data_IF_228885586467
#
_entry.id   IF_228885586467
#
_cell.length_a   1.000
_cell.length_b   1.000
_cell.length_c   1.000
_cell.angle_alpha   90.00
_cell.angle_beta   90.00
_cell.angle_gamma   90.00
#
_symmetry.space_group_name_H-M   'P 1'
#
loop_
_entity.id
_entity.type
_entity.pdbx_description
1 polymer ?
#
# COMPACT_ATOMS: atom_id res chain seq x y z
N UNK A 1 14.63 29.13 36.82
CA UNK A 1 13.91 27.70 37.11
C UNK A 1 12.72 27.72 37.73
N UNK A 2 11.68 27.50 37.16
CA UNK A 2 9.93 28.13 37.18
C UNK A 2 9.86 28.74 38.41
N UNK A 3 9.56 29.77 38.58
CA UNK A 3 8.77 30.49 39.74
C UNK A 3 7.22 30.94 39.80
N UNK A 4 6.79 30.85 37.90
CA UNK A 4 5.69 30.71 37.76
C UNK A 4 4.75 30.13 37.68
N UNK A 5 3.33 29.37 38.63
CA UNK A 5 2.61 28.39 38.19
C UNK A 5 1.99 28.35 37.24
N UNK A 6 1.63 29.72 36.67
CA UNK A 6 0.86 29.49 35.04
C UNK A 6 1.53 29.05 33.94
N UNK A 7 2.92 29.35 34.08
CA UNK A 7 3.43 28.21 32.68
C UNK A 7 3.93 27.12 32.38
N UNK A 8 3.79 26.22 34.09
CA UNK A 8 3.64 25.01 34.14
C UNK A 8 2.14 24.20 33.86
N UNK A 9 1.33 25.42 34.41
CA UNK A 9 0.30 25.05 33.96
C UNK A 9 -0.44 25.03 32.55
N UNK A 10 -0.06 25.68 31.85
CA UNK A 10 -0.12 25.91 30.17
C UNK A 10 0.75 24.87 29.76
N UNK A 11 1.93 23.96 29.93
CA UNK A 11 2.98 22.85 29.55
C UNK A 11 1.97 21.53 29.92
N UNK A 12 1.11 21.67 30.98
CA UNK A 12 0.69 20.75 31.06
C UNK A 12 -0.89 20.29 30.65
N UNK A 13 -1.47 21.46 30.24
CA UNK A 13 -2.73 21.96 29.39
C UNK A 13 -2.65 21.17 27.90
N UNK A 14 -1.33 21.41 27.42
CA UNK A 14 -0.74 21.56 26.40
C UNK A 14 -0.41 19.93 26.03
N UNK A 15 0.40 19.61 26.77
CA UNK A 15 1.10 17.88 27.19
C UNK A 15 -0.76 16.98 27.00
N UNK A 16 -1.49 17.35 27.74
CA UNK A 16 -2.89 16.78 28.15
C UNK A 16 -3.57 16.41 26.65
N UNK A 17 -4.06 17.59 26.31
CA UNK A 17 -4.91 17.88 24.86
C UNK A 17 -3.97 17.30 23.76
N UNK A 18 -2.64 17.51 23.82
CA UNK A 18 -2.24 16.47 22.70
C UNK A 18 -1.92 14.95 22.73
N UNK A 19 -1.79 14.32 24.33
CA UNK A 19 -2.53 12.67 24.60
C UNK A 19 -3.79 12.50 24.18
N UNK A 20 -4.58 13.38 24.59
CA UNK A 20 -6.26 12.68 24.29
C UNK A 20 -5.84 12.83 22.67
N UNK A 21 -5.41 13.59 21.88
CA UNK A 21 -6.08 14.19 20.59
C UNK A 21 -4.99 12.73 19.89
N UNK A 22 -3.85 12.54 20.21
CA UNK A 22 -3.19 11.14 19.72
C UNK A 22 -4.23 9.71 20.05
N UNK A 23 -4.82 9.97 21.08
CA UNK A 23 -5.29 9.01 21.66
C UNK A 23 -7.12 8.89 21.07
N UNK A 24 -7.23 9.56 20.42
CA UNK A 24 -8.34 9.51 19.68
C UNK A 24 -8.34 9.19 18.06
N UNK A 25 -7.13 9.12 17.48
CA UNK A 25 -6.41 8.59 16.06
C UNK A 25 -6.06 7.65 15.96
N UNK A 26 -5.73 6.51 17.57
CA UNK A 26 -4.82 5.42 16.99
C UNK A 26 -5.70 4.52 16.46
N UNK A 27 -5.40 4.09 15.12
CA UNK A 27 -6.06 2.49 14.41
C UNK A 27 -5.57 1.51 15.37
N UNK A 28 -6.49 1.00 16.07
CA UNK A 28 -5.96 -0.58 16.75
C UNK A 28 -5.53 -1.57 15.82
N UNK A 29 -3.81 -2.00 15.96
CA UNK A 29 -3.33 -3.05 16.11
C UNK A 29 -2.96 -3.51 14.61
N UNK A 30 -2.47 -3.19 13.44
CA UNK A 30 -2.33 -3.77 12.40
C UNK A 30 -1.16 -4.39 11.92
N UNK A 31 -0.38 -5.08 12.78
CA UNK A 31 1.05 -5.96 12.91
C UNK A 31 0.31 -6.45 11.21
N UNK A 32 0.92 -6.75 10.01
CA UNK A 32 0.49 -7.87 9.23
C UNK A 32 0.50 -9.11 9.68
N UNK A 33 -0.45 -10.38 9.44
CA UNK A 33 -0.87 -11.57 10.25
C UNK A 33 0.08 -12.53 9.55
N UNK A 34 0.37 -12.69 10.71
CA UNK A 34 1.08 -14.21 10.56
C UNK A 34 0.34 -15.16 9.93
N UNK A 35 0.34 -15.91 8.83
CA UNK A 35 -0.19 -16.48 7.66
C UNK A 35 -1.27 -15.72 6.76
N UNK A 36 -0.37 -14.98 6.04
CA UNK A 36 -1.87 -14.06 5.08
C UNK A 36 -2.34 -15.35 4.26
N UNK A 37 -4.37 -15.61 4.53
CA UNK A 37 -4.96 -16.19 3.48
C UNK A 37 -5.26 -15.36 2.16
N UNK A 38 -4.40 -16.15 1.08
CA UNK A 38 -4.62 -16.24 -0.14
C UNK A 38 -5.06 -17.39 -0.80
N UNK A 39 -6.02 -17.19 -2.18
CA UNK A 39 -6.42 -18.03 -2.49
C UNK A 39 -5.82 -18.15 -4.30
N UNK A 40 -6.26 -19.57 -4.46
CA UNK A 40 -5.41 -19.46 -5.81
C UNK A 40 -7.18 -20.21 -6.98
N UNK A 41 -7.41 -20.15 -7.93
CA UNK A 41 -8.52 -20.32 -8.93
C UNK A 41 -7.77 -20.98 -10.10
N UNK A 42 -8.14 -22.39 -10.78
CA UNK A 42 -7.84 -22.18 -11.59
C UNK A 42 -9.03 -22.58 -12.30
N UNK A 43 -9.17 -21.38 -13.20
CA UNK A 43 -9.96 -21.78 -14.22
C UNK A 43 -9.76 -22.49 -15.38
N UNK A 44 -8.49 -22.51 -16.15
CA UNK A 44 -8.03 -23.12 -16.97
C UNK A 44 -8.10 -24.53 -17.21
N UNK A 45 -7.91 -25.21 -15.97
CA UNK A 45 -7.66 -27.04 -15.53
C UNK A 45 -7.28 -27.29 -16.54
N UNK A 46 -5.99 -27.09 -17.10
CA UNK A 46 -5.19 -27.16 -17.98
C UNK A 46 -3.97 -28.35 -16.68
N UNK A 47 -3.32 -29.18 -17.85
CA UNK A 47 -2.05 -30.02 -17.18
C UNK A 47 -0.95 -28.82 -17.05
N UNK A 48 -0.77 -27.67 -17.68
CA UNK A 48 0.01 -26.31 -17.51
C UNK A 48 -0.35 -25.73 -16.63
N UNK A 49 -1.97 -25.27 -16.28
CA UNK A 49 -2.21 -24.84 -15.17
C UNK A 49 -2.25 -24.96 -13.91
N UNK A 50 -2.61 -26.24 -13.89
CA UNK A 50 -2.02 -27.61 -12.65
C UNK A 50 -0.66 -27.35 -12.22
N UNK A 51 0.12 -26.78 -13.24
CA UNK A 51 1.62 -27.22 -12.79
C UNK A 51 2.38 -25.95 -12.29
N UNK A 52 1.84 -24.98 -12.72
CA UNK A 52 1.70 -23.33 -12.23
C UNK A 52 1.04 -23.58 -10.68
N UNK A 53 0.04 -23.99 -10.70
CA UNK A 53 -0.69 -23.97 -9.08
C UNK A 53 0.05 -24.38 -8.25
N UNK A 54 0.58 -25.84 -8.52
CA UNK A 54 1.49 -26.35 -7.83
C UNK A 54 3.03 -25.44 -7.42
N UNK A 55 3.69 -25.24 -8.22
CA UNK A 55 4.82 -23.98 -8.44
C UNK A 55 4.55 -22.63 -7.68
N UNK A 56 3.21 -22.23 -7.47
CA UNK A 56 2.88 -21.30 -6.83
C UNK A 56 2.42 -21.48 -5.03
N UNK A 57 2.02 -22.51 -5.21
CA UNK A 57 1.65 -22.97 -4.07
C UNK A 57 2.51 -23.29 -3.24
N UNK A 58 3.96 -23.64 -3.48
CA UNK A 58 5.05 -23.86 -2.94
C UNK A 58 5.27 -23.13 -2.54
N UNK A 59 5.57 -21.70 -2.90
CA UNK A 59 5.84 -20.81 -1.99
C UNK A 59 5.46 -20.18 -0.50
N UNK A 60 6.00 -20.48 0.24
CA UNK A 60 5.38 -20.95 1.52
C UNK A 60 5.40 -19.62 2.70
N UNK A 61 6.10 -18.26 2.03
CA UNK A 61 6.74 -17.60 2.41
C UNK A 61 7.44 -16.42 1.82
N UNK A 62 7.34 -15.22 2.07
CA UNK A 62 7.49 -13.51 1.51
C UNK A 62 8.29 -12.71 1.81
N UNK A 63 8.96 -11.82 1.98
CA UNK A 63 10.09 -11.09 2.67
C UNK A 63 10.80 -11.34 3.52
N UNK A 64 12.09 -11.14 3.10
CA UNK A 64 13.94 -11.47 3.27
C UNK A 64 13.90 -11.90 4.91
N UNK A 65 14.15 -10.48 5.61
CA UNK A 65 14.54 -10.87 7.25
C UNK A 65 13.51 -10.86 7.96
N UNK A 66 12.11 -10.74 7.67
CA UNK A 66 11.00 -10.84 8.37
C UNK A 66 9.92 -11.60 7.49
N UNK A 67 10.18 -12.95 6.74
CA UNK A 67 9.37 -13.66 6.44
C UNK A 67 7.87 -13.78 7.23
N UNK A 68 6.91 -13.05 6.21
CA UNK A 68 5.31 -13.20 6.42
C UNK A 68 4.67 -14.66 5.96
N UNK A 69 4.79 -15.90 6.47
CA UNK A 69 4.29 -16.85 5.65
C UNK A 69 2.83 -16.44 5.14
N UNK A 70 2.77 -18.09 4.06
CA UNK A 70 1.81 -17.59 2.65
C UNK A 70 0.85 -18.96 3.55
N UNK A 71 -0.81 -18.85 3.30
CA UNK A 71 -1.41 -19.79 3.57
C UNK A 71 -2.49 -20.39 2.15
N UNK A 72 -2.13 -20.83 1.52
CA UNK A 72 -2.92 -21.36 0.20
C UNK A 72 -3.89 -21.43 0.33
N UNK A 73 -5.06 -21.36 -0.49
CA UNK A 73 -6.52 -22.02 -0.98
C UNK A 73 -6.68 -22.14 -2.10
N UNK A 74 -6.55 -23.20 -2.67
CA UNK A 74 -7.17 -23.84 -4.00
C UNK A 74 -8.51 -23.59 -3.69
N UNK A 75 -9.12 -23.05 -4.53
CA UNK A 75 -10.97 -22.73 -4.47
C UNK A 75 -10.81 -22.91 -5.99
N UNK A 76 -12.41 -23.56 -5.68
CA UNK A 76 -13.29 -24.47 -7.21
C UNK A 76 -13.48 -23.03 -7.71
N UNK A 77 -13.94 -21.97 -7.98
CA UNK A 77 -14.12 -20.86 -8.76
C UNK A 77 -14.01 -19.74 -8.50
N UNK A 78 -14.24 -18.53 -8.99
CA UNK A 78 -13.63 -17.26 -8.69
C UNK A 78 -15.08 -16.55 -7.85
N UNK A 79 -16.51 -17.30 -8.29
CA UNK A 79 -17.46 -16.86 -6.89
C UNK A 79 -17.29 -17.23 -5.88
N UNK A 80 -16.90 -18.41 -5.73
CA UNK A 80 -16.75 -18.61 -4.12
C UNK A 80 -15.30 -18.18 -3.57
N UNK A 81 -14.91 -17.50 -4.13
CA UNK A 81 -13.17 -16.57 -3.59
C UNK A 81 -13.75 -14.88 -3.67
N UNK A 82 -14.85 -14.66 -4.58
CA UNK A 82 -15.33 -13.49 -4.43
C UNK A 82 -16.70 -13.57 -3.13
N UNK A 83 -17.40 -14.79 -2.65
CA UNK A 83 -17.87 -14.96 -1.51
C UNK A 83 -16.73 -14.81 -0.31
N UNK A 84 -15.76 -15.50 -0.04
CA UNK A 84 -15.24 -15.61 0.56
C UNK A 84 -14.36 -14.27 1.09
N UNK A 85 -13.78 -13.76 0.19
CA UNK A 85 -13.44 -12.34 0.42
C UNK A 85 -14.56 -11.30 0.49
N UNK A 86 -15.82 -11.31 1.13
CA UNK A 86 -16.73 -10.46 1.34
C UNK A 86 -17.03 -10.60 2.63
N UNK A 87 -16.25 -11.93 3.14
CA UNK A 87 -16.36 -12.44 4.90
C UNK A 87 -15.11 -12.00 5.20
N UNK A 88 -14.07 -11.41 4.25
CA UNK A 88 -12.61 -10.94 4.70
C UNK A 88 -12.00 -12.67 5.29
N UNK A 89 -11.99 -13.42 4.39
CA UNK A 89 -11.23 -14.86 4.56
C UNK A 89 -10.08 -14.23 4.12
N UNK A 90 -10.12 -14.03 2.82
CA UNK A 90 -8.69 -13.94 1.95
C UNK A 90 -8.08 -12.50 1.87
N UNK A 91 -6.89 -12.22 2.00
CA UNK A 91 -6.36 -10.84 1.52
C UNK A 91 -6.18 -10.72 -0.13
N UNK A 92 -6.27 -11.89 -1.21
CA UNK A 92 -6.11 -11.84 -2.11
C UNK A 92 -6.31 -13.01 -2.85
N UNK A 93 -6.49 -13.06 -4.13
CA UNK A 93 -6.69 -14.07 -4.92
C UNK A 93 -6.11 -13.74 -5.90
N UNK A 94 -5.34 -15.50 -6.83
CA UNK A 94 -4.91 -15.15 -7.69
C UNK A 94 -6.19 -16.42 -8.67
N UNK A 95 -6.36 -15.80 -9.97
CA UNK A 95 -7.45 -16.45 -10.47
C UNK A 95 -6.33 -16.68 -11.91
N UNK A 96 -5.97 -17.98 -12.76
CA UNK A 96 -5.44 -18.38 -13.90
C UNK A 96 -7.20 -18.83 -14.70
N UNK A 97 -7.09 -17.73 -16.04
CA UNK A 97 -8.18 -17.65 -16.59
C UNK A 97 -8.26 -18.73 -17.54
N UNK A 98 -9.61 -19.35 -18.07
CA UNK A 98 -9.73 -20.24 -19.30
C UNK A 98 -9.49 -19.84 -20.34
N UNK A 99 -8.58 -20.57 -20.72
CA UNK A 99 -7.63 -20.28 -22.38
C UNK A 99 -6.56 -20.36 -21.72
N UNK A 100 -5.77 -20.25 -20.71
CA UNK A 100 -4.56 -19.37 -20.14
C UNK A 100 -3.30 -20.76 -21.00
N UNK A 101 -3.60 -21.80 -21.21
CA UNK A 101 -2.81 -22.87 -21.59
C UNK A 101 -2.84 -22.65 -23.28
N UNK A 102 -3.61 -22.81 -23.89
CA UNK A 102 -4.22 -22.86 -25.23
C UNK A 102 -3.57 -21.19 -25.91
N UNK A 103 -3.50 -20.41 -24.92
CA UNK A 103 -3.17 -18.71 -25.96
C UNK A 103 -1.51 -18.67 -25.50
N UNK A 104 -0.62 -19.90 -24.48
CA UNK A 104 0.72 -19.69 -24.94
C UNK A 104 1.04 -20.00 -26.26
N UNK A 105 0.80 -20.98 -27.05
CA UNK A 105 1.12 -21.31 -27.97
C UNK A 105 1.13 -20.10 -29.66
N UNK A 106 -0.16 -19.48 -28.98
CA UNK A 106 -0.13 -17.86 -29.98
C UNK A 106 0.71 -16.68 -29.78
N UNK A 107 1.63 -16.86 -29.15
CA UNK A 107 2.96 -16.54 -28.31
C UNK A 107 3.82 -16.05 -29.14
N UNK A 108 3.88 -17.02 -30.42
CA UNK A 108 5.13 -17.29 -31.50
C UNK A 108 4.69 -16.73 -32.96
N UNK A 109 3.18 -16.20 -32.51
CA UNK A 109 2.51 -15.74 -34.45
C UNK A 109 2.67 -14.23 -34.20
N UNK A 110 2.36 -13.55 -35.06
CA UNK A 110 1.88 -12.07 -35.38
C UNK A 110 1.19 -11.42 -35.03
N UNK A 111 -0.04 -12.13 -34.56
CA UNK A 111 -1.17 -12.18 -33.36
C UNK A 111 -1.55 -12.77 -32.31
N UNK A 112 -0.53 -12.36 -31.30
CA UNK A 112 -0.84 -13.58 -29.93
C UNK A 112 -2.47 -13.31 -29.75
N UNK A 113 -2.71 -13.94 -28.94
CA UNK A 113 -3.54 -13.95 -27.54
C UNK A 113 -2.58 -14.53 -26.35
N UNK A 114 -2.36 -13.13 -25.08
CA UNK A 114 -1.81 -13.15 -24.27
C UNK A 114 -2.67 -13.98 -23.10
N UNK A 115 -2.27 -15.14 -23.02
CA UNK A 115 -2.96 -15.94 -21.35
C UNK A 115 -2.79 -14.80 -20.45
N UNK A 116 -3.89 -14.81 -19.99
CA UNK A 116 -4.72 -13.90 -18.81
C UNK A 116 -4.45 -14.28 -17.55
N UNK A 117 -4.08 -13.61 -16.47
CA UNK A 117 -4.53 -14.05 -15.11
C UNK A 117 -4.83 -12.47 -14.33
N UNK A 118 -5.71 -13.30 -13.47
CA UNK A 118 -6.11 -11.94 -12.39
C UNK A 118 -6.18 -12.10 -10.92
N UNK A 119 -5.20 -10.78 -10.84
CA UNK A 119 -5.23 -10.86 -8.93
C UNK A 119 -6.14 -9.77 -8.67
N UNK A 120 -6.79 -10.43 -7.97
CA UNK A 120 -7.84 -9.82 -6.76
C UNK A 120 -7.15 -9.14 -5.42
N UNK A 121 -7.24 -8.20 -5.46
CA UNK A 121 -7.04 -7.62 -3.90
C UNK A 121 -7.78 -7.80 -2.81
N UNK A 122 -8.04 -8.10 -1.42
CA UNK A 122 -9.69 -7.15 -0.37
C UNK A 122 -8.56 -6.62 0.51
N UNK A 123 -8.92 -5.31 0.49
CA UNK A 123 -8.57 -4.03 1.55
C UNK A 123 -9.18 -4.17 3.12
N UNK A 124 -10.40 -4.50 2.56
CA UNK A 124 -11.43 -4.75 3.90
C UNK A 124 -10.91 -4.74 5.29
N UNK A 125 -10.17 -5.82 5.61
CA UNK A 125 -9.10 -6.25 6.81
C UNK A 125 -7.98 -5.78 7.15
N UNK A 126 -7.19 -5.40 6.25
CA UNK A 126 -6.06 -4.55 6.24
C UNK A 126 -5.26 -4.40 5.09
N UNK A 127 -5.14 -3.21 4.54
CA UNK A 127 -4.54 -2.73 3.44
C UNK A 127 -3.54 -2.27 3.43
N UNK A 128 -2.60 -2.45 4.25
CA UNK A 128 -1.24 -2.64 4.25
C UNK A 128 -0.74 -3.98 3.92
N UNK A 129 -1.90 -4.73 4.53
CA UNK A 129 -1.01 -6.38 4.11
C UNK A 129 -1.76 -6.77 3.09
N UNK A 130 -2.77 -6.27 2.50
CA UNK A 130 -3.23 -6.02 1.09
C UNK A 130 -2.47 -6.26 -0.10
N UNK A 131 -1.87 -4.59 0.48
CA UNK A 131 -0.60 -4.20 -0.88
C UNK A 131 0.29 -5.09 -0.31
N UNK A 132 1.08 -5.57 0.55
CA UNK A 132 1.76 -6.93 0.27
C UNK A 132 1.37 -8.09 -0.54
N UNK A 133 0.16 -8.23 -0.34
CA UNK A 133 -0.48 -9.65 -0.91
C UNK A 133 -0.52 -9.06 -2.39
N UNK A 134 -0.66 -8.02 -2.78
CA UNK A 134 -0.46 -7.60 -3.96
C UNK A 134 0.65 -7.02 -4.96
N UNK A 135 2.00 -7.21 -4.09
CA UNK A 135 3.04 -6.56 -4.48
C UNK A 135 3.24 -8.72 -4.61
N UNK A 136 3.67 -9.45 -3.82
CA UNK A 136 3.62 -10.80 -3.94
C UNK A 136 3.02 -11.47 -4.84
N UNK A 137 1.81 -11.33 -5.24
CA UNK A 137 0.81 -11.91 -6.00
C UNK A 137 1.86 -11.34 -7.50
N UNK A 138 1.55 -9.74 -7.84
CA UNK A 138 2.50 -9.39 -9.04
C UNK A 138 4.02 -10.03 -9.17
N UNK A 139 4.88 -10.31 -8.37
CA UNK A 139 6.18 -10.94 -8.35
C UNK A 139 6.07 -12.41 -9.01
N UNK A 140 5.22 -13.03 -8.61
CA UNK A 140 4.57 -14.24 -8.45
C UNK A 140 4.40 -14.38 -10.04
N UNK A 141 3.23 -13.62 -10.52
CA UNK A 141 2.50 -13.46 -11.98
C UNK A 141 4.18 -13.11 -13.02
N UNK A 142 5.12 -12.55 -12.69
CA UNK A 142 6.04 -12.09 -13.30
C UNK A 142 6.86 -13.39 -13.13
N UNK A 143 7.51 -14.22 -12.63
CA UNK A 143 7.98 -15.15 -12.69
C UNK A 143 7.42 -16.42 -13.65
N UNK A 144 5.95 -16.33 -13.46
CA UNK A 144 5.15 -16.96 -14.26
C UNK A 144 5.59 -16.60 -15.50
N UNK A 145 5.16 -15.89 -16.14
CA UNK A 145 5.56 -14.97 -17.58
C UNK A 145 7.10 -15.20 -17.82
N UNK A 146 7.68 -15.34 -16.95
CA UNK A 146 9.14 -15.48 -17.50
C UNK A 146 9.67 -16.92 -17.33
N UNK A 147 9.09 -17.67 -17.07
CA UNK A 147 9.56 -19.47 -16.70
C UNK A 147 8.28 -19.84 -18.18
N UNK A 148 7.54 -19.11 -18.38
CA UNK A 148 6.54 -19.34 -19.39
C UNK A 148 7.20 -18.96 -20.71
N UNK A 149 8.24 -17.91 -21.16
CA UNK A 149 8.71 -17.00 -22.07
C UNK A 149 9.77 -18.11 -22.34
N UNK A 150 10.34 -18.76 -21.39
CA UNK A 150 11.84 -19.69 -21.80
C UNK A 150 10.99 -21.02 -21.94
N UNK A 151 10.23 -21.83 -21.28
CA UNK A 151 9.71 -22.47 -22.00
C UNK A 151 9.18 -22.37 -23.71
N UNK A 152 8.55 -21.18 -24.34
CA UNK A 152 7.90 -20.75 -25.40
C UNK A 152 9.77 -21.06 -26.44
N UNK A 153 10.92 -20.41 -25.80
CA UNK A 153 11.97 -20.41 -26.44
C UNK A 153 12.59 -21.78 -26.81
N UNK A 154 12.50 -22.32 -26.00
CA UNK A 154 13.11 -23.78 -25.83
C UNK A 154 12.44 -24.45 -26.52
N UNK A 155 10.82 -24.51 -26.83
CA UNK A 155 10.24 -25.34 -27.74
C UNK A 155 10.84 -24.36 -29.47
N UNK A 156 10.87 -23.76 -29.50
CA UNK A 156 10.71 -23.14 -30.76
C UNK A 156 12.78 -23.24 -30.98
N UNK A 157 13.50 -23.49 -29.94
CA UNK A 157 14.99 -23.93 -30.19
C UNK A 157 14.87 -25.43 -30.68
N UNK A 158 14.27 -26.18 -29.92
CA UNK A 158 13.95 -27.74 -30.01
C UNK A 158 13.13 -27.83 -31.89
N UNK A 159 12.41 -26.99 -32.23
CA UNK A 159 11.57 -27.13 -33.21
C UNK A 159 12.65 -26.46 -34.44
N UNK A 160 13.90 -26.10 -34.24
CA UNK A 160 14.92 -24.60 -35.13
C UNK A 160 14.11 -23.59 -35.67
N UNK A 161 12.64 -23.31 -35.06
CA UNK A 161 11.87 -22.09 -35.33
C UNK A 161 12.40 -20.81 -35.28
N UNK A 162 12.76 -20.02 -36.01
CA UNK A 162 13.70 -18.29 -36.09
C UNK A 162 12.59 -17.61 -34.94
N UNK A 163 13.69 -16.94 -34.56
CA UNK A 163 12.62 -16.11 -33.84
C UNK A 163 12.65 -14.78 -34.00
N UNK A 164 11.37 -14.13 -34.48
CA UNK A 164 10.87 -12.93 -35.50
C UNK A 164 11.16 -11.81 -34.21
N UNK A 165 11.29 -10.49 -34.75
CA UNK A 165 10.99 -9.66 -33.67
C UNK A 165 9.87 -9.39 -33.09
N UNK A 166 8.56 -9.94 -33.32
CA UNK A 166 7.36 -9.38 -33.17
C UNK A 166 7.11 -11.12 -32.11
N UNK A 167 7.48 -12.16 -32.48
CA UNK A 167 7.55 -13.30 -30.91
C UNK A 167 8.42 -12.78 -29.74
N UNK A 168 9.77 -12.25 -30.42
CA UNK A 168 10.19 -11.61 -29.40
C UNK A 168 9.67 -10.58 -28.06
N UNK A 169 8.63 -9.74 -28.89
CA UNK A 169 8.28 -8.37 -28.49
C UNK A 169 6.95 -9.22 -27.42
N UNK A 170 6.45 -10.09 -27.63
CA UNK A 170 5.29 -10.85 -27.09
C UNK A 170 5.72 -11.79 -26.09
N UNK A 171 6.95 -12.20 -26.11
CA UNK A 171 8.07 -12.76 -25.07
C UNK A 171 8.40 -11.91 -23.77
N UNK A 172 8.53 -10.95 -23.87
CA UNK A 172 8.67 -9.25 -23.10
C UNK A 172 7.42 -9.61 -22.15
N UNK A 173 6.77 -9.36 -22.60
CA UNK A 173 4.89 -9.47 -21.74
C UNK A 173 4.18 -10.66 -21.62
N UNK A 174 4.47 -12.14 -21.87
CA UNK A 174 4.45 -13.32 -22.28
C UNK A 174 2.46 -13.91 -21.60
N UNK A 175 2.42 -12.79 -20.72
CA UNK A 175 1.19 -12.99 -19.38
C UNK A 175 0.48 -11.35 -19.54
N UNK A 176 -0.50 -11.46 -19.44
CA UNK A 176 -1.36 -10.15 -19.56
C UNK A 176 -2.11 -10.72 -17.68
N UNK A 177 -1.57 -9.66 -16.49
CA UNK A 177 -2.23 -9.51 -15.83
C UNK A 177 -2.94 -8.45 -15.05
N UNK A 178 -4.57 -8.92 -14.99
CA UNK A 178 -5.36 -7.44 -14.39
C UNK A 178 -5.30 -7.90 -12.76
N UNK A 179 -5.22 -6.75 -12.28
CA UNK A 179 -5.26 -6.10 -11.27
C UNK A 179 -6.79 -5.63 -10.58
N UNK A 180 -7.72 -6.45 -9.61
CA UNK A 180 -8.95 -5.80 -9.46
C UNK A 180 -8.45 -5.85 -7.75
N UNK A 181 -8.94 -4.56 -7.48
CA UNK A 181 -9.28 -4.04 -5.78
C UNK A 181 -10.43 -4.23 -6.01
N UNK A 182 -11.19 -4.88 -4.09
CA UNK A 182 -12.27 -5.17 -4.10
C UNK A 182 -12.50 -4.43 -2.25
N UNK A 183 -13.17 -3.93 -1.63
CA UNK A 183 -13.34 -3.67 -0.85
C UNK A 183 -12.62 -2.71 -0.42
N UNK A 184 -12.19 -1.16 -1.13
CA UNK A 184 -11.30 -0.81 -1.11
C UNK A 184 -11.24 0.28 0.42
N UNK A 185 -10.13 0.70 0.93
CA UNK A 185 -10.08 1.49 2.24
C UNK A 185 -9.81 2.75 1.74
N UNK A 186 -9.91 3.03 0.70
CA UNK A 186 -9.55 4.75 -0.34
C UNK A 186 -10.29 5.68 0.51
N UNK A 187 -11.25 5.78 1.40
CA UNK A 187 -12.52 6.44 2.11
C UNK A 187 -12.13 6.21 3.53
N UNK A 188 -11.01 5.34 4.03
CA UNK A 188 -10.79 4.79 5.68
C UNK A 188 -9.45 5.42 5.67
N UNK A 189 -8.91 6.71 6.47
CA UNK A 189 -8.04 7.16 6.74
C UNK A 189 -7.15 6.06 7.42
N UNK A 190 -5.61 6.31 6.96
CA UNK A 190 -4.65 5.81 7.66
C UNK A 190 -3.84 6.47 8.88
N UNK A 191 -3.97 5.80 9.57
CA UNK A 191 -3.90 6.47 11.19
C UNK A 191 -2.37 7.03 11.22
N UNK A 192 -1.82 7.07 10.28
CA UNK A 192 -0.43 7.09 10.68
C UNK A 192 -0.37 9.22 10.10
N UNK A 193 -1.03 9.50 9.12
CA UNK A 193 -1.03 10.50 8.89
C UNK A 193 -1.90 11.76 9.99
N UNK A 194 -2.61 11.25 10.19
CA UNK A 194 -3.84 11.57 11.76
C UNK A 194 -3.30 11.49 12.77
N UNK A 195 -2.08 11.07 13.67
CA UNK A 195 -1.29 11.27 14.34
C UNK A 195 -0.28 12.76 14.31
N UNK A 196 0.18 12.91 13.12
CA UNK A 196 1.10 13.60 13.15
C UNK A 196 0.33 15.30 13.09
N UNK A 197 -0.74 15.78 12.53
CA UNK A 197 -1.66 16.43 12.74
C UNK A 197 -1.75 17.38 13.99
N UNK A 198 -1.89 16.36 15.09
CA UNK A 198 -2.39 16.97 16.72
C UNK A 198 -1.04 17.08 17.10
N UNK A 199 0.03 16.67 17.06
CA UNK A 199 1.59 16.83 17.70
C UNK A 199 1.70 18.59 17.21
N UNK A 200 2.10 18.71 16.11
CA UNK A 200 2.52 20.15 15.65
C UNK A 200 1.48 21.32 15.76
N UNK A 201 0.41 21.17 15.71
CA UNK A 201 -0.70 21.94 16.38
C UNK A 201 -0.79 22.44 17.79
N UNK A 202 -0.78 20.93 18.78
CA UNK A 202 0.04 21.25 19.91
C UNK A 202 1.17 22.24 20.61
N UNK A 203 2.15 21.94 19.98
CA UNK A 203 2.96 22.40 19.65
C UNK A 203 3.08 24.37 19.43
N UNK A 204 2.35 24.93 18.12
CA UNK A 204 1.65 25.77 17.86
C UNK A 204 0.75 26.44 18.92
N UNK A 205 -0.30 25.65 19.29
CA UNK A 205 -0.47 26.54 20.63
C UNK A 205 -0.19 26.52 21.99
N UNK A 206 0.89 25.62 22.59
CA UNK A 206 1.69 25.88 23.30
C UNK A 206 2.65 26.85 23.43
N UNK A 207 3.14 27.18 21.95
CA UNK A 207 4.18 28.30 22.05
C UNK A 207 3.26 29.77 22.12
N UNK A 208 2.03 29.54 21.43
CA UNK A 208 1.87 30.91 21.32
C UNK A 208 0.70 31.46 22.76
N UNK A 209 0.49 30.08 23.18
CA UNK A 209 0.31 30.44 24.87
C UNK A 209 1.31 30.59 25.66
N UNK A 210 2.49 30.03 25.95
CA UNK A 210 3.97 30.85 26.07
C UNK A 210 3.92 32.46 26.09
N UNK A 211 3.75 32.58 24.62
CA UNK A 211 4.20 34.32 24.30
C UNK A 211 2.99 34.99 24.78
N UNK A 212 2.06 34.66 25.22
CA UNK A 212 0.58 35.45 25.29
C UNK A 212 1.39 35.78 27.19
N UNK A 213 1.59 34.26 27.26
CA UNK A 213 1.88 34.90 29.25
C UNK A 213 3.03 35.39 29.48
N UNK A 214 3.97 35.38 28.42
CA UNK A 214 5.22 36.62 28.23
C UNK A 214 5.39 38.00 28.57
N UNK A 215 4.07 38.18 27.55
CA UNK A 215 3.79 39.72 27.74
C UNK A 215 2.74 40.33 28.60
N UNK A 216 2.85 39.63 30.04
CA UNK A 216 2.62 39.79 31.10
C UNK A 216 3.72 40.16 31.91
N UNK A 217 4.95 39.54 31.89
CA UNK A 217 5.90 39.89 32.23
C UNK A 217 6.74 41.43 31.66
N UNK A 218 7.10 42.07 32.71
CA UNK A 218 7.48 43.48 32.48
C UNK A 218 9.01 43.38 32.60
N UNK A 219 9.86 43.11 31.40
CA UNK A 219 11.17 43.47 31.34
C UNK A 219 11.41 42.45 30.39
N UNK A 220 11.36 43.14 28.98
CA UNK A 220 11.46 42.84 27.77
C UNK A 220 12.92 43.35 27.54
N UNK A 221 14.64 42.65 27.03
CA UNK A 221 15.36 42.91 26.60
C UNK A 221 14.89 43.67 25.06
N UNK A 222 15.83 44.60 24.68
CA UNK A 222 15.44 45.20 23.25
C UNK A 222 16.07 44.65 22.49
N UNK A 223 17.19 42.94 22.74
CA UNK A 223 17.28 41.81 21.71
C UNK A 223 15.86 41.00 21.89
N UNK A 224 15.36 40.86 23.16
CA UNK A 224 14.22 39.58 22.92
C UNK A 224 13.07 40.75 22.06
N UNK A 225 13.07 42.03 22.18
CA UNK A 225 11.57 42.43 21.50
C UNK A 225 11.71 42.22 20.00
N UNK A 226 13.12 42.55 19.71
CA UNK A 226 13.52 42.67 18.39
C UNK A 226 13.16 41.11 17.83
N UNK A 227 13.86 40.08 18.05
CA UNK A 227 13.58 38.75 17.93
C UNK A 227 12.33 38.04 18.16
N UNK A 228 11.10 39.01 19.19
CA UNK A 228 10.03 38.42 18.71
C UNK A 228 9.21 39.33 17.73
N UNK A 229 9.27 40.26 17.35
CA UNK A 229 8.71 40.79 15.98
C UNK A 229 9.37 39.75 14.74
N UNK A 230 10.68 39.27 14.59
CA UNK A 230 10.86 38.45 13.32
C UNK A 230 10.13 37.17 13.31
N UNK A 231 10.03 36.42 14.72
CA UNK A 231 9.44 35.44 14.91
C UNK A 231 7.57 35.34 14.16
N UNK A 232 6.97 36.19 15.33
CA UNK A 232 5.54 36.02 14.76
C UNK A 232 5.07 36.15 13.33
N UNK A 233 5.92 36.62 12.56
CA UNK A 233 5.73 37.06 10.86
C UNK A 233 6.05 35.52 10.42
N UNK A 234 6.96 34.98 10.84
CA UNK A 234 7.65 33.93 10.17
C UNK A 234 6.52 32.90 10.44
N UNK A 235 6.26 32.29 11.91
CA UNK A 235 5.18 31.49 12.37
C UNK A 235 3.75 31.93 11.56
N UNK A 236 3.32 33.02 11.18
CA UNK A 236 2.40 33.53 10.67
C UNK A 236 2.28 33.08 8.94
N UNK A 237 3.53 33.35 8.79
CA UNK A 237 3.86 32.83 6.96
C UNK A 237 3.79 31.43 6.67
N UNK A 238 4.37 30.75 7.86
CA UNK A 238 4.34 29.15 8.14
C UNK A 238 2.94 28.73 7.94
N UNK A 239 2.11 28.92 8.95
CA UNK A 239 0.78 28.50 8.38
C UNK A 239 0.15 29.13 7.68
N UNK A 240 0.02 30.30 7.00
CA UNK A 240 -0.47 30.86 5.67
C UNK A 240 -0.06 29.49 4.67
N UNK A 241 1.36 29.43 4.14
CA UNK A 241 1.84 28.43 3.30
C UNK A 241 1.71 27.35 3.60
N UNK A 242 1.27 27.04 4.85
CA UNK A 242 0.62 25.36 5.13
C UNK A 242 -0.62 24.94 4.90
N UNK A 243 -1.42 26.47 5.09
CA UNK A 243 -3.00 26.56 4.58
C UNK A 243 -3.02 26.27 3.06
N UNK A 244 -2.25 26.77 2.30
CA UNK A 244 -2.54 27.24 1.00
C UNK A 244 -1.81 25.63 0.76
N UNK A 245 -1.02 25.17 0.73
CA UNK A 245 -0.33 23.80 0.06
C UNK A 245 -1.52 22.36 0.87
N UNK A 246 -2.10 22.70 1.69
CA UNK A 246 -3.64 21.65 1.95
C UNK A 246 -4.72 21.93 0.88
N UNK A 247 -4.66 22.77 0.43
CA UNK A 247 -6.00 23.69 -0.36
C UNK A 247 -5.11 22.79 -2.01
N UNK A 248 -4.05 22.95 -2.14
CA UNK A 248 -3.33 22.74 -3.26
C UNK A 248 -3.58 21.11 -3.57
N UNK A 249 -3.45 20.63 -2.78
CA UNK A 249 -3.94 18.75 -2.83
C UNK A 249 -5.48 18.45 -2.91
N UNK A 250 -6.03 19.13 -2.65
CA UNK A 250 -7.82 19.33 -2.97
C UNK A 250 -7.89 19.70 -4.24
N UNK A 251 -7.20 20.28 -4.74
CA UNK A 251 -7.51 20.67 -6.59
C UNK A 251 -6.93 19.38 -7.09
N UNK A 252 -5.56 18.86 -7.30
CA UNK A 252 -5.26 17.67 -7.53
C UNK A 252 -6.31 16.33 -7.68
N UNK A 253 -7.16 16.36 -7.39
CA UNK A 253 -7.90 15.30 -6.88
C UNK A 253 -9.77 15.37 -7.59
N UNK A 254 -9.56 16.28 -8.66
CA UNK A 254 -10.85 16.36 -9.22
C UNK A 254 -10.10 16.52 -11.10
#
# INVERSE_FOLDING_TARGET
MFKNKFHVISLIVALVMGLLLIVAQIPSTHTAPKDLPIAIVDADQSDASQAIVKQLTSVTSTGGKNPTTIKWSVVKNKTAVMRAMDKQKYYGALVIKAGFAQDTMSLTTTNPTHPEMQVIINQAKNATAAAGVQNALTMMTNKVGSAMANQVLRKMQALNLPVSAEAAQNLLQPIAVTTKIVHTTTNKATASAAFFQPIWMGALLGTVMLTYAQKGLSHVTKKQAWLNKVIEPVVMGLLHWLRDSQQLNLHMLF
#
